data_IF_475479930940
#
_entry.id   IF_475479930940
#
_cell.length_a   1.000
_cell.length_b   1.000
_cell.length_c   1.000
_cell.angle_alpha   90.00
_cell.angle_beta   90.00
_cell.angle_gamma   90.00
#
_symmetry.space_group_name_H-M   'P 1'
#
loop_
_entity.id
_entity.type
_entity.pdbx_description
1 polymer ?
#
# COMPACT_ATOMS: atom_id res chain seq x y z
N UNK A 1 1.21 -11.58 0.64
CA UNK A 1 2.20 -10.82 0.83
C UNK A 1 1.62 -8.98 1.46
N UNK A 2 2.97 -8.83 2.26
CA UNK A 2 2.56 -7.46 2.51
C UNK A 2 3.37 -6.74 2.24
N UNK A 3 3.03 -5.46 2.01
CA UNK A 3 4.06 -4.21 1.57
C UNK A 3 3.80 -2.84 2.93
N UNK A 4 4.62 -2.21 3.07
CA UNK A 4 4.53 -1.14 3.94
C UNK A 4 5.25 0.06 3.23
N UNK A 5 4.60 1.20 2.73
CA UNK A 5 4.75 2.64 2.58
C UNK A 5 4.88 3.50 3.49
N UNK A 6 5.97 4.49 3.60
CA UNK A 6 6.07 5.06 4.35
C UNK A 6 4.87 6.50 4.19
N UNK A 7 4.61 6.59 2.80
CA UNK A 7 3.13 7.21 2.51
C UNK A 7 2.58 6.85 1.32
N UNK A 8 1.21 6.47 1.64
CA UNK A 8 0.57 6.47 0.78
C UNK A 8 -0.66 7.29 0.43
N UNK A 9 -1.10 7.42 -0.97
CA UNK A 9 -2.51 8.30 -1.43
C UNK A 9 -3.52 7.25 -1.36
N UNK A 10 -4.25 7.66 0.24
CA UNK A 10 -5.85 6.76 0.20
C UNK A 10 -6.96 7.59 -0.59
N UNK A 11 -7.83 6.80 -0.52
CA UNK A 11 -9.47 7.43 -0.71
C UNK A 11 -9.61 8.82 0.22
N UNK A 12 -9.12 9.37 1.43
CA UNK A 12 -9.46 10.58 1.95
C UNK A 12 -8.03 11.18 1.92
N UNK A 13 -7.08 10.71 1.45
CA UNK A 13 -6.41 11.80 1.05
C UNK A 13 -4.55 11.33 1.81
N UNK A 14 -3.54 11.76 1.37
CA UNK A 14 -1.97 11.21 1.91
C UNK A 14 -2.37 10.33 3.25
N UNK A 15 -1.80 9.48 3.62
CA UNK A 15 -1.54 8.72 4.91
C UNK A 15 -0.17 8.10 5.23
N UNK A 16 0.46 8.18 6.36
CA UNK A 16 1.54 7.68 6.79
C UNK A 16 1.76 6.72 7.23
N UNK A 17 2.43 5.64 7.04
CA UNK A 17 3.00 4.32 7.72
C UNK A 17 1.60 3.52 7.40
N UNK A 18 1.64 2.97 6.15
CA UNK A 18 0.78 2.61 5.42
C UNK A 18 1.00 1.18 5.11
N UNK A 19 0.30 0.29 5.85
CA UNK A 19 0.59 -1.51 5.60
C UNK A 19 -0.62 -2.02 4.76
N UNK A 20 -0.27 -2.36 3.52
CA UNK A 20 -0.99 -2.89 2.91
C UNK A 20 -0.53 -4.82 2.41
N UNK A 21 -2.14 -5.61 2.71
CA UNK A 21 -2.11 -6.75 2.50
C UNK A 21 -2.39 -7.08 1.30
N UNK A 22 -2.13 -7.94 0.51
CA UNK A 22 -2.37 -8.91 -1.06
C UNK A 22 -2.38 -9.86 -0.75
N UNK A 23 -3.60 -10.77 -1.03
CA UNK A 23 -3.75 -12.00 -1.03
C UNK A 23 -2.96 -13.46 -2.31
N UNK A 24 -3.55 -14.24 -2.48
CA UNK A 24 -2.43 -15.59 -2.63
C UNK A 24 -3.17 -15.37 -4.84
N UNK A 25 -3.98 -13.65 -4.72
CA UNK A 25 -4.77 -13.66 -6.37
C UNK A 25 -4.34 -12.63 -6.75
N UNK A 26 -3.64 -11.50 -6.37
CA UNK A 26 -3.56 -10.36 -6.26
C UNK A 26 -4.28 -8.97 -6.15
N UNK A 27 -5.10 -9.64 -5.00
CA UNK A 27 -6.18 -8.48 -4.86
C UNK A 27 -5.94 -8.33 -3.45
N UNK A 28 -5.93 -6.53 -3.51
CA UNK A 28 -5.48 -5.89 -1.56
C UNK A 28 -7.23 -6.53 -1.11
N UNK A 29 -6.55 -7.41 0.17
CA UNK A 29 -7.16 -7.76 1.19
C UNK A 29 -7.74 -6.81 2.29
N UNK A 30 -6.31 -5.91 2.39
CA UNK A 30 -6.85 -4.89 3.13
C UNK A 30 -5.53 -3.84 3.36
N UNK A 31 -5.59 -2.40 3.28
CA UNK A 31 -4.92 -1.33 3.60
C UNK A 31 -5.29 -0.94 5.07
N UNK A 32 -4.15 -0.61 5.89
CA UNK A 32 -4.10 -0.08 7.44
C UNK A 32 -3.06 1.20 7.32
N UNK A 33 -4.08 2.64 7.59
CA UNK A 33 -2.73 3.13 7.93
C UNK A 33 -2.27 3.47 9.51
N UNK A 34 -0.88 4.07 9.55
CA UNK A 34 -0.52 4.12 11.12
C UNK A 34 0.46 3.50 11.67
N UNK A 35 0.80 2.58 10.90
CA UNK A 35 1.42 1.26 11.33
C UNK A 35 2.91 1.65 11.41
N UNK A 36 3.34 1.87 12.45
CA UNK A 36 4.68 2.30 12.39
C UNK A 36 5.92 1.60 12.46
N UNK A 37 5.70 0.40 13.33
CA UNK A 37 5.95 -0.94 13.20
C UNK A 37 5.49 -2.14 12.50
N UNK A 38 5.96 -1.97 11.11
CA UNK A 38 5.17 -3.25 10.33
C UNK A 38 5.47 -4.42 11.08
N UNK A 39 4.83 -5.49 10.85
CA UNK A 39 5.29 -7.04 10.62
C UNK A 39 6.93 -7.01 9.80
N UNK A 40 7.80 -7.61 10.58
CA UNK A 40 9.39 -7.90 9.52
C UNK A 40 8.62 -9.15 8.44
N UNK A 41 7.93 -9.45 8.21
CA UNK A 41 7.52 -10.07 6.73
C UNK A 41 6.95 -8.92 5.66
N UNK A 42 7.02 -8.04 6.43
CA UNK A 42 6.35 -6.63 5.37
C UNK A 42 7.54 -6.13 4.60
N UNK A 43 7.41 -5.78 3.58
CA UNK A 43 8.70 -5.51 2.18
C UNK A 43 7.83 -4.14 2.62
N UNK A 44 9.37 -3.25 2.85
CA UNK A 44 9.73 -1.73 2.66
C UNK A 44 9.51 -1.18 1.68
N UNK A 45 8.53 0.26 0.62
CA UNK A 45 8.67 0.26 -0.40
C UNK A 45 9.61 1.57 -0.30
N UNK A 46 10.19 2.12 -1.44
CA UNK A 46 11.35 2.82 -1.49
C UNK A 46 11.24 4.31 -1.41
N UNK A 47 9.24 4.20 -1.78
CA UNK A 47 8.90 5.62 -2.09
C UNK A 47 7.22 5.65 -1.77
N UNK A 48 6.65 6.95 -2.04
CA UNK A 48 5.56 6.86 -2.04
C UNK A 48 4.85 6.08 -3.00
N UNK A 49 3.61 5.93 -2.22
CA UNK A 49 2.35 4.44 -2.86
C UNK A 49 1.17 5.11 -3.13
N UNK A 50 1.06 5.28 -4.87
CA UNK A 50 -0.07 6.09 -5.46
C UNK A 50 -0.84 4.73 -5.94
N UNK A 51 -2.84 4.61 -5.79
CA UNK A 51 -3.13 3.81 -7.37
C UNK A 51 -2.67 4.09 -8.94
N UNK A 52 -2.20 2.66 -9.08
CA UNK A 52 -2.37 3.04 -10.62
C UNK A 52 -3.25 3.57 -11.46
N UNK A 53 -2.88 4.55 -12.16
CA UNK A 53 -3.44 5.27 -13.45
C UNK A 53 -3.89 4.18 -14.60
N UNK A 54 -5.51 3.87 -14.61
CA UNK A 54 -6.06 2.92 -16.12
C UNK A 54 -5.30 3.94 -17.62
N UNK A 55 -4.99 3.13 -18.09
CA UNK A 55 -4.57 3.68 -19.46
C UNK A 55 -5.97 3.14 -20.06
N UNK A 56 -6.92 4.20 -20.49
CA UNK A 56 -8.30 3.94 -20.88
C UNK A 56 -7.95 4.23 -23.14
N UNK A 57 -7.37 4.15 -23.27
CA UNK A 57 -6.88 4.12 -24.70
C UNK A 57 -5.17 3.92 -25.33
N UNK A 58 -4.97 2.10 -26.18
CA UNK A 58 -3.62 1.64 -26.35
C UNK A 58 -3.44 2.71 -27.85
#
# INVERSE_FOLDING_TARGET
MKLHAATALMRDGWADDVLLEVDGIGFISAVTAGISDPPEDAERLSGPAIPGMPNVHS
#
